data_IF_586538461714
#
_entry.id   IF_586538461714
#
_cell.length_a   1.000
_cell.length_b   1.000
_cell.length_c   1.000
_cell.angle_alpha   90.00
_cell.angle_beta   90.00
_cell.angle_gamma   90.00
#
_symmetry.space_group_name_H-M   'P 1'
#
loop_
_entity.id
_entity.type
_entity.pdbx_description
1 polymer ?
#
# COMPACT_ATOMS: atom_id res chain seq x y z
N UNK A 1 -26.42 -40.33 -16.49
CA UNK A 1 -24.84 -39.73 -17.66
C UNK A 1 -25.49 -38.18 -17.44
N UNK A 2 -26.52 -37.43 -18.02
CA UNK A 2 -26.97 -36.58 -18.14
C UNK A 2 -27.03 -35.43 -16.69
N UNK A 3 -27.07 -36.31 -15.52
CA UNK A 3 -27.17 -35.52 -14.60
C UNK A 3 -26.19 -35.11 -13.53
N UNK A 4 -24.52 -36.11 -13.96
CA UNK A 4 -23.74 -36.01 -13.33
C UNK A 4 -22.95 -34.91 -14.01
N UNK A 5 -23.15 -34.89 -15.29
CA UNK A 5 -21.96 -33.91 -16.44
C UNK A 5 -22.89 -32.58 -15.69
N UNK A 6 -24.23 -31.84 -15.01
CA UNK A 6 -24.41 -31.02 -14.53
C UNK A 6 -24.03 -30.30 -13.46
N UNK A 7 -24.01 -31.40 -12.58
CA UNK A 7 -23.15 -31.24 -11.06
C UNK A 7 -21.52 -30.73 -11.01
N UNK A 8 -20.85 -31.70 -12.39
CA UNK A 8 -19.60 -30.76 -12.50
C UNK A 8 -19.55 -29.75 -13.25
N UNK A 9 -20.40 -29.40 -13.90
CA UNK A 9 -20.15 -27.65 -14.22
C UNK A 9 -20.69 -26.78 -13.36
N UNK A 10 -21.73 -27.42 -12.11
CA UNK A 10 -22.00 -26.47 -11.25
C UNK A 10 -20.95 -26.39 -10.28
N UNK A 11 -20.11 -27.20 -9.76
CA UNK A 11 -18.74 -27.53 -9.27
C UNK A 11 -17.80 -26.20 -9.68
N UNK A 12 -17.27 -26.26 -11.05
CA UNK A 12 -16.76 -25.46 -11.59
C UNK A 12 -16.95 -24.04 -11.27
N UNK A 13 -18.18 -23.62 -11.54
CA UNK A 13 -19.09 -22.09 -11.51
C UNK A 13 -18.64 -21.67 -10.22
N UNK A 14 -18.82 -23.03 -9.24
CA UNK A 14 -18.67 -22.30 -7.86
C UNK A 14 -17.10 -22.17 -7.13
N UNK A 15 -16.36 -22.77 -7.59
CA UNK A 15 -14.60 -22.95 -7.24
C UNK A 15 -14.48 -21.11 -8.18
N UNK A 16 -14.20 -20.99 -9.32
CA UNK A 16 -14.21 -19.88 -10.33
C UNK A 16 -14.69 -18.61 -9.35
N UNK A 17 -16.10 -18.16 -8.76
CA UNK A 17 -16.30 -17.70 -7.68
C UNK A 17 -15.02 -16.78 -6.62
N UNK A 18 -14.69 -17.71 -6.08
CA UNK A 18 -14.02 -17.51 -4.46
C UNK A 18 -12.34 -16.78 -4.87
N UNK A 19 -12.21 -16.90 -5.90
CA UNK A 19 -11.06 -15.58 -6.24
C UNK A 19 -10.81 -14.71 -6.91
N UNK A 20 -11.94 -13.74 -6.72
CA UNK A 20 -12.05 -12.54 -6.82
C UNK A 20 -10.74 -12.12 -5.91
N UNK A 21 -9.47 -11.86 -5.92
CA UNK A 21 -8.29 -10.89 -5.25
C UNK A 21 -9.06 -9.63 -5.60
N UNK A 22 -8.99 -8.85 -4.58
CA UNK A 22 -9.09 -7.65 -4.47
C UNK A 22 -8.52 -6.59 -5.17
N UNK A 23 -8.42 -5.97 -6.33
CA UNK A 23 -7.37 -4.90 -7.00
C UNK A 23 -7.09 -4.03 -5.74
N UNK A 24 -5.67 -3.57 -6.04
CA UNK A 24 -5.32 -2.47 -5.19
C UNK A 24 -5.59 -1.63 -5.85
N UNK A 25 -5.62 -0.32 -4.81
CA UNK A 25 -6.21 1.21 -4.99
C UNK A 25 -5.34 1.90 -3.77
N UNK A 26 -4.69 2.68 -3.92
CA UNK A 26 -4.39 3.81 -2.82
C UNK A 26 -5.58 4.63 -2.45
N UNK A 27 -6.43 4.58 -3.01
CA UNK A 27 -7.62 5.40 -2.38
C UNK A 27 -7.89 4.83 -1.55
N UNK A 28 -7.81 5.31 -0.24
CA UNK A 28 -8.64 5.03 1.17
C UNK A 28 -8.15 5.70 1.94
N UNK A 29 -7.93 5.54 3.65
CA UNK A 29 -7.28 5.56 4.48
C UNK A 29 -6.54 4.70 4.97
N UNK A 30 -5.44 5.29 5.24
CA UNK A 30 -4.34 3.99 5.53
C UNK A 30 -3.23 4.42 7.16
N UNK A 31 -3.17 3.26 7.89
CA UNK A 31 -2.92 3.80 9.10
C UNK A 31 -1.00 2.91 9.00
N UNK A 32 -0.23 3.53 9.51
CA UNK A 32 1.21 3.05 9.98
C UNK A 32 1.15 2.12 11.28
N UNK A 33 1.44 0.70 10.67
CA UNK A 33 1.64 -0.18 11.63
C UNK A 33 2.80 -0.78 12.17
N UNK A 34 4.00 -0.21 11.47
CA UNK A 34 5.27 -1.07 11.68
C UNK A 34 6.32 -0.42 10.82
N UNK A 35 7.63 0.06 11.07
CA UNK A 35 8.13 0.94 10.65
C UNK A 35 9.27 -0.02 10.68
N UNK A 36 9.73 -0.42 9.60
CA UNK A 36 11.31 -1.14 9.74
C UNK A 36 12.20 -0.72 8.88
N UNK A 37 13.33 -0.84 9.01
CA UNK A 37 14.73 -0.44 9.33
C UNK A 37 16.37 -1.80 9.56
N UNK A 38 17.34 -1.03 9.26
CA UNK A 38 18.21 -2.20 9.47
C UNK A 38 19.63 -1.58 9.79
N UNK A 39 20.50 -2.42 10.59
CA UNK A 39 21.49 -2.04 11.41
C UNK A 39 23.26 -2.08 10.47
N UNK A 40 22.90 -2.35 9.19
CA UNK A 40 23.76 -3.22 8.56
C UNK A 40 24.12 -4.84 8.50
N UNK A 41 23.69 -5.34 9.36
CA UNK A 41 23.37 -6.64 9.34
C UNK A 41 22.39 -7.24 9.94
N UNK A 42 21.33 -6.72 10.01
CA UNK A 42 19.91 -7.11 10.22
C UNK A 42 18.89 -6.21 10.22
N UNK A 43 17.92 -6.86 9.69
CA UNK A 43 16.39 -5.82 9.70
C UNK A 43 16.03 -6.01 10.91
N UNK A 44 15.36 -4.53 11.35
CA UNK A 44 14.58 -4.34 12.86
C UNK A 44 13.33 -3.96 12.39
N UNK A 45 12.42 -4.76 12.92
CA UNK A 45 10.89 -4.13 12.71
C UNK A 45 10.30 -3.93 14.05
N UNK A 46 10.00 -2.45 13.89
CA UNK A 46 9.24 -1.84 14.89
C UNK A 46 7.64 -2.16 15.15
N UNK A 47 6.71 -2.80 15.37
CA UNK A 47 5.52 -2.50 15.70
C UNK A 47 5.05 -1.02 16.30
N UNK A 48 4.35 0.01 15.35
CA UNK A 48 3.68 1.07 15.97
C UNK A 48 2.02 1.13 15.98
N UNK A 49 1.80 0.91 17.54
CA UNK A 49 0.50 1.18 18.19
C UNK A 49 -0.95 2.14 17.90
N UNK A 50 -0.18 3.45 17.34
CA UNK A 50 -0.64 4.80 17.25
C UNK A 50 -0.05 5.58 16.32
N UNK A 51 0.06 5.10 15.04
CA UNK A 51 0.75 5.32 13.47
C UNK A 51 -0.02 6.22 13.02
N UNK A 52 0.71 7.10 12.97
CA UNK A 52 -0.25 8.41 11.93
C UNK A 52 -0.84 8.09 10.70
N UNK A 53 -1.98 8.49 10.38
CA UNK A 53 -3.34 8.44 9.38
C UNK A 53 -2.82 9.26 8.02
N UNK A 54 -2.73 8.34 6.59
CA UNK A 54 -2.67 9.22 5.32
C UNK A 54 -3.89 8.94 4.74
N UNK A 55 -4.52 9.84 4.54
CA UNK A 55 -5.84 10.00 3.62
C UNK A 55 -5.76 10.26 2.03
N UNK A 56 -5.99 8.90 1.18
CA UNK A 56 -5.80 9.47 -0.23
C UNK A 56 -7.34 9.20 -0.56
N UNK A 57 -7.96 10.29 -1.31
CA UNK A 57 -9.25 10.44 -2.02
C UNK A 57 -8.87 10.80 -3.42
N UNK A 58 -9.75 10.39 -3.98
CA UNK A 58 -10.01 11.23 -5.60
C UNK A 58 -9.50 12.22 -6.12
N UNK A 59 -9.17 12.52 -7.68
CA UNK A 59 -9.01 13.79 -7.99
C UNK A 59 -7.39 14.30 -6.89
N UNK A 60 -6.80 13.31 -7.03
CA UNK A 60 -5.42 13.13 -6.47
C UNK A 60 -5.36 13.70 -5.15
N UNK A 61 -6.46 13.91 -4.25
CA UNK A 61 -6.04 14.68 -2.95
C UNK A 61 -5.03 13.81 -1.64
N UNK A 62 -4.41 14.20 -1.35
CA UNK A 62 -3.99 13.45 -0.06
C UNK A 62 -4.24 14.24 1.24
N UNK A 63 -4.66 13.65 2.84
CA UNK A 63 -4.69 14.78 3.64
C UNK A 63 -3.75 13.93 4.64
N UNK A 64 -2.85 14.70 5.39
CA UNK A 64 -1.62 13.92 6.77
C UNK A 64 -2.93 13.44 7.87
N UNK A 65 -2.21 13.15 8.66
CA UNK A 65 -2.48 13.29 9.97
C UNK A 65 -3.19 14.42 11.27
N UNK A 66 -2.57 15.64 10.31
CA UNK A 66 -2.88 16.67 11.30
C UNK A 66 -3.71 17.74 9.89
N UNK A 67 -4.67 16.64 9.42
CA UNK A 67 -5.64 17.68 8.47
C UNK A 67 -5.18 19.03 7.38
N UNK A 68 -4.19 18.58 7.23
CA UNK A 68 -3.13 19.17 5.97
C UNK A 68 -3.72 18.50 4.70
N UNK A 69 -3.77 19.47 3.58
CA UNK A 69 -4.63 19.15 2.11
C UNK A 69 -3.28 18.99 1.51
N UNK A 70 -3.22 18.30 0.80
CA UNK A 70 -1.85 17.93 -0.28
C UNK A 70 -2.40 17.19 -1.70
N UNK A 71 -1.47 17.17 -2.83
CA UNK A 71 -2.07 16.52 -3.93
C UNK A 71 -0.67 15.10 -3.75
N UNK A 72 -1.51 14.03 -4.58
CA UNK A 72 -0.31 12.98 -4.82
C UNK A 72 -0.12 12.57 -6.22
N UNK A 73 0.84 11.91 -6.84
CA UNK A 73 0.46 11.66 -7.79
C UNK A 73 1.60 10.08 -7.87
N UNK A 74 0.80 8.60 -8.55
CA UNK A 74 1.06 7.31 -8.79
C UNK A 74 2.25 7.24 -10.41
N UNK A 75 3.18 6.83 -10.24
CA UNK A 75 3.63 6.45 -11.64
C UNK A 75 4.79 5.28 -11.12
N UNK A 76 3.77 4.18 -11.76
CA UNK A 76 3.81 3.03 -11.68
C UNK A 76 4.09 2.47 -9.86
N UNK A 77 4.99 2.42 -9.42
CA UNK A 77 5.18 1.90 -8.10
C UNK A 77 5.72 3.34 -7.58
N UNK A 78 5.60 4.35 -8.31
CA UNK A 78 6.23 5.59 -7.21
C UNK A 78 5.07 6.34 -7.14
N UNK A 79 5.67 6.71 -5.90
CA UNK A 79 4.21 8.01 -5.03
C UNK A 79 5.44 8.97 -4.55
N UNK A 80 4.90 10.42 -5.28
CA UNK A 80 4.70 11.66 -5.06
C UNK A 80 3.96 12.23 -3.86
N UNK A 81 4.11 13.23 -3.02
CA UNK A 81 3.07 14.22 -2.79
C UNK A 81 3.48 15.30 -2.53
N UNK A 82 2.89 16.23 -2.40
CA UNK A 82 3.34 17.89 -2.33
C UNK A 82 2.08 18.20 -1.48
N UNK A 83 2.63 19.20 -0.06
CA UNK A 83 1.88 20.10 0.87
C UNK A 83 2.56 21.50 0.54
N UNK A 84 1.61 22.19 0.64
CA UNK A 84 2.17 23.87 0.94
C UNK A 84 4.08 24.02 0.53
N UNK A 85 4.50 23.52 1.52
CA UNK A 85 5.70 23.66 2.17
C UNK A 85 6.62 22.48 1.96
N UNK A 86 6.12 21.00 1.72
CA UNK A 86 6.69 20.03 1.62
C UNK A 86 6.37 18.99 0.79
N UNK A 87 7.36 18.27 0.17
CA UNK A 87 7.16 17.63 -0.88
C UNK A 87 8.39 15.69 -0.39
N UNK A 88 7.37 14.71 -0.70
CA UNK A 88 7.95 13.62 -0.36
C UNK A 88 7.58 12.83 -1.61
N UNK A 89 9.00 11.88 -1.38
CA UNK A 89 9.07 11.03 -2.57
C UNK A 89 8.87 9.40 -1.97
N UNK A 90 8.61 8.68 -2.90
CA UNK A 90 7.98 7.08 -2.22
C UNK A 90 8.46 5.81 -2.78
N UNK A 91 8.45 4.72 -2.55
CA UNK A 91 8.50 3.75 -3.58
C UNK A 91 7.39 2.80 -3.39
N UNK A 92 6.76 2.69 -3.36
CA UNK A 92 5.04 2.10 -3.04
C UNK A 92 4.71 0.83 -3.29
N UNK A 93 4.92 0.05 -2.87
CA UNK A 93 4.59 -1.47 -2.86
C UNK A 93 3.15 -2.14 -2.14
N UNK A 94 2.43 -2.66 -2.38
CA UNK A 94 1.39 -2.83 -2.05
C UNK A 94 1.92 -4.64 -2.01
N UNK A 95 1.31 -5.14 -0.99
CA UNK A 95 1.74 -6.81 -0.84
C UNK A 95 0.81 -7.43 -1.81
N UNK A 96 1.35 -8.23 -2.42
CA UNK A 96 0.90 -9.51 -4.01
C UNK A 96 -0.14 -10.04 -3.26
N UNK A 97 -0.47 -10.18 -1.90
CA UNK A 97 -1.29 -11.03 -0.83
C UNK A 97 -2.28 -10.59 -0.29
N UNK A 98 -2.59 -9.16 -0.20
CA UNK A 98 -3.19 -8.21 0.96
C UNK A 98 -3.06 -7.22 0.50
N UNK A 99 -3.82 -6.51 -0.46
CA UNK A 99 -4.20 -5.06 -0.96
C UNK A 99 -4.71 -4.21 -0.32
N UNK A 100 -4.53 -4.67 1.10
CA UNK A 100 -5.24 -3.82 2.25
C UNK A 100 -4.00 -3.34 2.82
N UNK A 101 -2.46 -3.63 2.65
CA UNK A 101 -1.28 -3.14 3.11
C UNK A 101 -0.41 -2.77 1.74
N UNK A 102 -0.07 -1.87 2.46
CA UNK A 102 1.37 -0.98 1.42
C UNK A 102 2.55 -0.48 2.10
N UNK A 103 3.59 -0.62 1.58
CA UNK A 103 5.10 -0.46 2.33
C UNK A 103 5.40 1.01 1.28
N UNK A 104 5.83 1.97 2.10
CA UNK A 104 6.13 3.38 1.44
C UNK A 104 7.62 3.46 2.18
N UNK A 105 8.68 3.25 1.21
CA UNK A 105 9.91 3.35 1.40
C UNK A 105 10.80 4.88 0.55
N UNK A 106 11.01 5.75 1.70
CA UNK A 106 11.35 7.08 1.20
C UNK A 106 12.41 7.56 0.19
N UNK A 107 12.28 7.87 -1.20
CA UNK A 107 13.35 8.15 -1.47
C UNK A 107 13.97 9.78 -1.72
N UNK A 108 14.79 9.90 -2.62
CA UNK A 108 14.87 11.43 -2.72
C UNK A 108 14.43 11.92 -4.27
N UNK A 109 14.15 13.69 -4.34
CA UNK A 109 13.50 13.65 -5.45
C UNK A 109 13.92 13.20 -6.83
N UNK A 110 15.26 12.94 -7.57
CA UNK A 110 15.29 11.69 -8.40
C UNK A 110 15.56 10.31 -8.20
N UNK A 111 14.33 9.93 -7.41
CA UNK A 111 13.58 8.78 -6.90
C UNK A 111 14.93 8.00 -7.01
N UNK A 112 15.79 8.54 -5.99
CA UNK A 112 16.85 7.18 -5.86
C UNK A 112 16.52 6.79 -4.00
N UNK A 113 17.41 5.75 -3.98
CA UNK A 113 16.63 5.11 -2.42
C UNK A 113 18.13 5.68 -1.26
N UNK A 114 17.16 6.04 -0.39
CA UNK A 114 18.21 6.92 0.72
C UNK A 114 18.59 6.06 1.40
N UNK A 115 18.72 5.15 1.34
CA UNK A 115 18.72 4.03 2.47
C UNK A 115 18.95 2.67 1.72
N UNK A 116 20.48 1.95 1.86
CA UNK A 116 20.38 1.11 1.17
C UNK A 116 19.93 -0.50 1.91
N UNK A 117 19.00 0.02 3.05
CA UNK A 117 19.16 -1.10 4.62
C UNK A 117 17.62 -1.00 4.98
N UNK A 118 16.40 -0.90 3.92
CA UNK A 118 15.14 -1.26 4.69
C UNK A 118 14.42 -0.18 5.50
N UNK A 119 14.87 1.26 5.39
CA UNK A 119 13.70 2.49 6.03
C UNK A 119 12.76 1.89 5.62
N UNK A 120 11.73 1.69 5.58
CA UNK A 120 9.90 1.36 5.12
C UNK A 120 9.17 1.41 5.82
N UNK A 121 7.92 2.20 5.84
CA UNK A 121 6.90 1.93 6.94
C UNK A 121 5.76 1.49 6.09
N UNK A 122 5.64 0.35 7.12
CA UNK A 122 4.05 -0.43 6.13
C UNK A 122 2.60 0.20 6.58
N UNK A 123 2.08 0.05 6.06
CA UNK A 123 0.84 0.86 6.04
C UNK A 123 -0.19 -0.34 5.90
N UNK A 124 -1.59 0.08 6.70
CA UNK A 124 -2.43 -0.83 6.75
C UNK A 124 -4.12 0.13 6.10
N UNK A 125 -4.63 -0.83 5.31
CA UNK A 125 -5.66 0.07 5.16
C UNK A 125 -6.97 0.09 6.49
N UNK A 126 -7.88 1.29 6.47
CA UNK A 126 -8.53 1.21 7.50
C UNK A 126 -10.39 1.20 6.94
#
# INVERSE_FOLDING_TARGET
MKKTLLLLCLIILITSFVYCKKEFTIIGKWKAIESIGSNGATKIHSKIENGDEIIFEEDNIVIDHRQNKGKYEMLGDSLHIVFPNEEFFYFCRSNKWNSEEISLTPLTKEYQLICDEGCSTIYKKL
#
